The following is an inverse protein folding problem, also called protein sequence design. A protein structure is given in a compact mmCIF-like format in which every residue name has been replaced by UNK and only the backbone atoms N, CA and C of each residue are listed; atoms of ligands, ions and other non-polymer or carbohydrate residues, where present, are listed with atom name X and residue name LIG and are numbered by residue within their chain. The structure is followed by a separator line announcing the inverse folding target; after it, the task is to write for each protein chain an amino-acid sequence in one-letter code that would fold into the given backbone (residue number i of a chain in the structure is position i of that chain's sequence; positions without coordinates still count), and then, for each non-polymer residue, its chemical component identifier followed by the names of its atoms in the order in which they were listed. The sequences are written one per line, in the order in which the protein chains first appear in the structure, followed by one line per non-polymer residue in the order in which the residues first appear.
data_IF_583088641487
#
_entry.id   IF_583088641487
#
_cell.length_a   1.000
_cell.length_b   1.000
_cell.length_c   1.000
_cell.angle_alpha   90.00
_cell.angle_beta   90.00
_cell.angle_gamma   90.00
#
_symmetry.space_group_name_H-M   'P 1'
#
loop_
_entity.id
_entity.type
_entity.pdbx_description
1 polymer ?
#
# COMPACT_ATOMS: atom_id res chain seq x y z
N UNK A 1 7.71 -14.03 17.01
CA UNK A 1 9.15 -13.20 16.75
C UNK A 1 9.15 -12.24 15.29
N UNK A 2 9.63 -13.60 14.45
CA UNK A 2 9.59 -13.62 13.16
C UNK A 2 8.73 -12.59 12.22
N UNK A 3 7.58 -13.34 11.96
CA UNK A 3 6.20 -12.89 12.00
C UNK A 3 6.05 -11.29 11.93
N UNK A 4 6.32 -10.92 12.96
CA UNK A 4 5.83 -9.49 13.70
C UNK A 4 6.72 -8.69 12.79
N UNK A 5 8.19 -8.99 12.75
CA UNK A 5 8.80 -8.35 12.20
C UNK A 5 9.17 -8.14 11.08
N UNK A 6 8.64 -9.63 10.02
CA UNK A 6 8.03 -9.56 8.53
C UNK A 6 6.82 -8.33 8.52
N UNK A 7 6.01 -8.45 8.97
CA UNK A 7 4.79 -7.54 9.26
C UNK A 7 4.96 -6.30 9.43
N UNK A 8 5.86 -6.04 10.30
CA UNK A 8 6.15 -4.72 10.23
C UNK A 8 7.28 -3.98 8.89
N UNK A 9 8.28 -4.15 8.05
CA UNK A 9 8.52 -4.40 7.61
C UNK A 9 8.24 -4.03 6.04
N UNK A 10 6.98 -5.14 5.68
CA UNK A 10 6.10 -5.07 4.63
C UNK A 10 5.06 -3.93 4.43
N UNK A 11 5.11 -3.41 5.91
CA UNK A 11 3.79 -2.58 6.29
C UNK A 11 4.67 -1.20 5.39
N UNK A 12 5.73 -0.88 6.45
CA UNK A 12 6.76 0.49 5.73
C UNK A 12 6.87 0.17 4.35
N UNK A 13 7.25 -1.13 3.47
CA UNK A 13 7.21 -1.01 1.98
C UNK A 13 6.23 -0.43 1.27
N UNK A 14 5.01 -1.26 1.82
CA UNK A 14 3.67 -0.66 1.12
C UNK A 14 3.85 0.76 1.48
N UNK A 15 3.59 1.45 2.65
CA UNK A 15 3.17 2.85 2.70
C UNK A 15 4.66 3.63 2.35
N UNK A 16 5.88 3.01 1.70
CA UNK A 16 6.75 3.77 0.84
C UNK A 16 5.96 4.24 -0.60
N UNK A 17 5.04 2.64 -1.00
CA UNK A 17 5.20 2.48 -1.83
C UNK A 17 3.87 3.47 -2.48
N UNK A 18 3.08 3.60 -1.45
CA UNK A 18 1.70 4.48 -1.81
C UNK A 18 2.08 5.91 -1.84
N UNK A 19 2.63 6.29 -0.78
CA UNK A 19 3.48 6.94 -0.75
C UNK A 19 4.07 8.09 -2.05
N UNK A 20 4.85 7.13 -2.55
CA UNK A 20 5.40 7.16 -3.95
C UNK A 20 4.35 7.25 -5.02
N UNK A 21 3.56 6.84 -5.59
CA UNK A 21 2.44 6.76 -5.74
C UNK A 21 1.46 8.21 -6.04
N UNK A 22 1.45 8.75 -4.50
CA UNK A 22 0.61 10.04 -4.20
C UNK A 22 1.17 10.85 -5.17
N UNK A 23 2.36 10.95 -4.46
CA UNK A 23 3.84 11.71 -5.03
C UNK A 23 4.24 12.67 -6.56
N UNK A 24 3.48 10.68 -7.45
CA UNK A 24 3.63 10.87 -9.07
C UNK A 24 2.30 11.64 -9.54
N UNK A 25 0.88 10.78 -8.49
CA UNK A 25 0.03 11.69 -8.82
C UNK A 25 -0.19 13.35 -8.72
N UNK A 26 0.27 13.62 -7.63
CA UNK A 26 0.91 15.37 -7.12
C UNK A 26 1.58 15.85 -8.47
N UNK A 27 2.49 15.33 -9.13
CA UNK A 27 3.43 15.34 -9.99
C UNK A 27 2.31 15.70 -11.03
N UNK A 28 1.60 14.74 -11.34
CA UNK A 28 0.56 14.22 -13.11
C UNK A 28 -0.68 15.59 -12.78
N UNK A 29 -0.57 15.91 -11.81
CA UNK A 29 -1.95 16.95 -11.03
C UNK A 29 -1.04 18.56 -11.19
N UNK A 30 -0.08 18.61 -11.16
CA UNK A 30 0.54 19.76 -11.34
C UNK A 30 1.04 19.97 -12.34
N UNK A 31 1.25 19.34 -13.50
CA UNK A 31 1.39 19.26 -14.64
C UNK A 31 -0.06 19.65 -15.57
N UNK A 32 -1.18 19.57 -14.97
CA UNK A 32 -2.62 19.15 -15.31
C UNK A 32 -2.60 18.48 -16.48
N UNK A 33 -2.24 17.32 -16.46
CA UNK A 33 -2.25 16.16 -16.75
C UNK A 33 -3.27 15.24 -16.35
N UNK A 34 -3.69 15.49 -15.47
CA UNK A 34 -5.16 14.91 -14.85
C UNK A 34 -5.69 15.63 -13.75
N UNK A 35 -7.29 15.76 -14.20
CA UNK A 35 -8.28 16.58 -12.91
C UNK A 35 -8.14 16.38 -11.49
N UNK A 36 -8.40 17.37 -10.72
CA UNK A 36 -8.37 16.83 -9.59
C UNK A 36 -9.42 15.65 -8.47
N UNK A 37 -10.47 15.74 -9.92
CA UNK A 37 -11.36 14.97 -9.21
C UNK A 37 -11.08 13.56 -9.66
N UNK A 38 -10.18 13.18 -10.67
CA UNK A 38 -9.42 11.90 -10.93
C UNK A 38 -7.68 11.81 -9.66
N UNK A 39 -7.65 12.97 -9.15
CA UNK A 39 -6.12 12.70 -7.91
C UNK A 39 -6.76 12.50 -7.10
N UNK A 40 -7.73 12.75 -6.36
CA UNK A 40 -8.48 12.14 -5.06
C UNK A 40 -9.17 11.51 -5.53
N UNK A 41 -9.76 10.43 -6.70
CA UNK A 41 -10.23 9.25 -6.39
C UNK A 41 -9.08 8.25 -6.62
N UNK A 42 -7.79 8.40 -7.27
CA UNK A 42 -6.80 7.79 -7.25
C UNK A 42 -5.50 7.56 -5.99
N UNK A 43 -5.82 8.53 -5.38
CA UNK A 43 -5.50 8.32 -3.70
C UNK A 43 -5.98 7.85 -3.27
N UNK A 44 -7.04 7.79 -3.02
CA UNK A 44 -8.06 6.98 -2.47
C UNK A 44 -7.86 5.58 -2.40
N UNK A 45 -8.19 5.05 -3.93
CA UNK A 45 -7.69 3.52 -3.91
C UNK A 45 -6.53 3.31 -3.89
N UNK A 46 -5.30 3.85 -3.72
CA UNK A 46 -4.45 3.77 -3.63
C UNK A 46 -3.82 3.05 -1.94
N UNK A 47 -4.33 4.42 -1.19
CA UNK A 47 -4.21 4.38 0.14
C UNK A 47 -5.32 2.90 0.50
N UNK A 48 -6.82 2.69 0.35
CA UNK A 48 -7.59 1.35 0.15
C UNK A 48 -6.60 0.71 0.05
N UNK A 49 -6.45 0.09 -1.01
CA UNK A 49 -5.39 -1.00 -1.43
C UNK A 49 -4.19 -1.10 -0.44
N UNK A 50 -3.35 0.13 -0.31
CA UNK A 50 -1.96 -0.19 0.35
C UNK A 50 -2.78 -0.64 1.81
N UNK A 51 -3.58 -0.15 2.65
CA UNK A 51 -4.21 -0.49 3.66
C UNK A 51 -5.02 -1.59 4.01
N UNK A 52 -4.92 -2.51 2.75
CA UNK A 52 -5.72 -3.77 2.59
C UNK A 52 -5.02 -4.85 2.13
N UNK A 53 -4.31 -4.36 1.50
CA UNK A 53 -2.66 -5.18 1.49
C UNK A 53 -2.14 -5.56 2.78
N UNK A 54 -1.67 -3.85 3.39
CA UNK A 54 -0.99 -4.19 4.93
C UNK A 54 -2.13 -5.58 5.76
N UNK A 55 -2.86 -5.12 6.02
CA UNK A 55 -3.58 -6.11 6.92
C UNK A 55 -3.59 -7.25 6.70
N UNK A 56 -4.19 -7.94 5.12
CA UNK A 56 -4.28 -9.14 4.63
C UNK A 56 -2.92 -9.70 4.59
N UNK A 57 -1.64 -9.35 4.52
CA UNK A 57 -0.54 -10.29 3.92
C UNK A 57 -0.02 -10.76 5.46
N UNK A 58 -0.15 -10.05 6.58
CA UNK A 58 0.35 -10.34 7.71
C UNK A 58 -0.41 -11.91 8.13
N UNK A 59 -1.84 -11.74 7.68
CA UNK A 59 -2.76 -12.91 8.01
C UNK A 59 -2.88 -14.13 6.95
N UNK A 60 -2.17 -13.75 5.85
CA UNK A 60 -1.55 -14.56 4.89
C UNK A 60 -0.76 -15.35 4.67
N UNK A 61 -0.01 -14.70 5.48
CA UNK A 61 1.46 -14.96 5.80
C UNK A 61 1.72 -16.16 7.15
N UNK A 62 0.86 -15.73 7.54
CA UNK A 62 0.39 -16.61 9.11
C UNK A 62 -0.58 -18.08 8.69
N UNK A 63 -1.41 -18.34 7.73
CA UNK A 63 -1.69 -18.82 7.31
C UNK A 63 -1.14 -19.98 6.28
N UNK A 64 -0.24 -19.68 5.86
CA UNK A 64 0.59 -20.19 5.05
C UNK A 64 2.00 -20.95 5.35
N UNK A 65 2.47 -20.08 6.76
CA UNK A 65 2.93 -20.27 7.46
C UNK A 65 2.70 -21.84 8.50
N UNK A 66 1.77 -22.12 8.62
CA UNK A 66 0.78 -22.94 9.61
C UNK A 66 0.50 -24.32 8.65
N UNK A 67 0.42 -23.94 7.45
CA UNK A 67 0.19 -24.66 6.25
C UNK A 67 1.23 -26.09 6.03
N UNK A 68 2.49 -25.11 5.93
CA UNK A 68 3.94 -25.82 5.03
C UNK A 68 4.58 -26.51 6.32
N UNK A 69 4.63 -25.68 7.39
CA UNK A 69 4.85 -26.04 8.91
C UNK A 69 4.17 -27.41 9.60
#
# INVERSE_FOLDING_TARGET
MEVFLISFFSAVIIYITVHSIIQALNIALNRNEISKRKYCLFMAISIFIGTFVAVVLPFGYQRLFDAIL
#
